data_IF_843455742017
#
_entry.id   IF_843455742017
#
_cell.length_a   1.000
_cell.length_b   1.000
_cell.length_c   1.000
_cell.angle_alpha   90.00
_cell.angle_beta   90.00
_cell.angle_gamma   90.00
#
_symmetry.space_group_name_H-M   'P 1'
#
loop_
_entity.id
_entity.type
_entity.pdbx_description
1 polymer ?
#
# COMPACT_ATOMS: atom_id res chain seq x y z
N UNK A 1 4.11 2.55 2.72
CA UNK A 1 3.79 1.78 1.85
C UNK A 1 4.70 1.69 0.46
N UNK A 2 4.59 1.04 -0.49
CA UNK A 2 5.57 1.52 -1.43
C UNK A 2 4.77 1.50 -3.39
N UNK A 3 5.28 2.25 -3.90
CA UNK A 3 4.60 2.77 -5.46
C UNK A 3 5.85 1.83 -6.34
N UNK A 4 5.55 1.09 -7.51
CA UNK A 4 6.40 0.73 -8.29
C UNK A 4 5.80 0.50 -9.69
N UNK A 5 6.47 0.73 -10.60
CA UNK A 5 5.89 0.15 -12.13
C UNK A 5 5.94 -1.63 -12.56
N UNK A 6 5.34 -1.86 -12.97
CA UNK A 6 5.18 -3.24 -13.96
C UNK A 6 4.75 -3.26 -15.11
N UNK A 7 5.14 -4.39 -15.99
CA UNK A 7 5.23 -4.09 -17.49
C UNK A 7 4.03 -5.22 -17.47
N UNK A 8 2.96 -5.32 -17.78
CA UNK A 8 1.95 -6.21 -18.82
C UNK A 8 1.81 -6.92 -19.80
N UNK A 9 2.44 -7.97 -20.47
CA UNK A 9 2.71 -8.34 -21.87
C UNK A 9 1.78 -9.04 -22.33
N UNK A 10 1.21 -8.46 -23.40
CA UNK A 10 -0.34 -9.08 -24.60
C UNK A 10 0.31 -9.42 -25.46
N UNK A 11 0.70 -11.02 -25.95
CA UNK A 11 1.55 -10.45 -27.19
C UNK A 11 2.26 -9.46 -27.76
N UNK A 12 2.55 -8.54 -29.03
CA UNK A 12 3.37 -7.91 -29.01
C UNK A 12 2.96 -6.63 -28.38
N UNK A 13 1.98 -6.41 -27.84
CA UNK A 13 1.20 -4.92 -26.79
C UNK A 13 2.01 -5.59 -25.36
N UNK A 14 2.84 -3.75 -25.18
CA UNK A 14 3.38 -3.66 -23.83
C UNK A 14 2.79 -2.83 -23.11
N UNK A 15 2.24 -2.86 -21.34
CA UNK A 15 1.28 -1.65 -20.87
C UNK A 15 2.25 -1.51 -19.70
N UNK A 16 2.34 -0.52 -19.00
CA UNK A 16 3.11 -0.32 -17.78
C UNK A 16 2.01 0.63 -16.69
N UNK A 17 2.31 -0.28 -16.02
CA UNK A 17 1.04 -0.15 -14.53
C UNK A 17 1.84 0.10 -13.10
N UNK A 18 1.34 1.40 -13.23
CA UNK A 18 2.10 2.05 -11.64
C UNK A 18 0.82 1.08 -10.42
N UNK A 19 1.64 0.37 -8.83
CA UNK A 19 1.02 -0.15 -8.29
C UNK A 19 1.23 0.22 -6.91
N UNK A 20 0.53 0.51 -6.15
CA UNK A 20 0.75 0.84 -4.70
C UNK A 20 0.35 -0.62 -3.71
N UNK A 21 1.61 -1.25 -3.27
CA UNK A 21 1.34 -2.10 -2.26
C UNK A 21 2.39 -1.92 -0.89
N UNK A 22 1.65 -3.09 -0.15
CA UNK A 22 2.89 -2.69 1.26
C UNK A 22 4.37 -3.75 0.96
N UNK A 23 4.25 -4.97 -0.43
CA UNK A 23 5.79 -5.11 -0.96
C UNK A 23 5.69 -5.31 -2.12
N UNK A 24 6.32 -5.56 -2.97
CA UNK A 24 7.36 -5.83 -4.46
C UNK A 24 6.11 -7.29 -4.85
N UNK A 25 6.61 -8.26 -3.57
CA UNK A 25 5.36 -9.69 -4.10
C UNK A 25 3.76 -9.01 -3.82
N UNK A 26 3.13 -8.48 -3.39
CA UNK A 26 1.75 -8.08 -3.02
C UNK A 26 1.88 -7.19 -3.96
N UNK A 27 2.35 -6.25 -4.77
CA UNK A 27 2.33 -5.40 -6.20
C UNK A 27 2.04 -6.50 -7.33
N UNK A 28 2.96 -7.61 -7.71
CA UNK A 28 2.61 -8.13 -8.26
C UNK A 28 1.91 -9.20 -8.26
N UNK A 29 1.20 -9.19 -7.30
CA UNK A 29 -0.19 -10.44 -6.98
C UNK A 29 -1.30 -9.87 -7.24
N UNK A 30 -1.12 -8.44 -7.02
CA UNK A 30 -2.31 -7.55 -7.64
C UNK A 30 -2.40 -7.36 -8.57
N UNK A 31 -1.33 -7.40 -10.18
CA UNK A 31 -1.09 -7.33 -11.20
C UNK A 31 -2.04 -8.37 -11.99
N UNK A 32 -1.27 -9.93 -11.64
CA UNK A 32 -1.08 -11.02 -11.64
C UNK A 32 -2.79 -11.50 -11.79
N UNK A 33 -3.31 -11.12 -10.44
CA UNK A 33 -5.15 -11.25 -10.09
C UNK A 33 -6.00 -10.49 -11.61
N UNK A 34 -5.26 -9.27 -11.85
CA UNK A 34 -5.88 -7.96 -12.39
C UNK A 34 -5.47 -8.90 -14.17
N UNK A 35 -4.52 -9.23 -14.12
CA UNK A 35 -4.18 -9.66 -15.60
C UNK A 35 -3.67 -11.12 -15.69
N UNK A 36 -5.18 -12.08 -15.61
CA UNK A 36 -4.88 -13.78 -15.46
C UNK A 36 -3.55 -14.27 -16.98
N UNK A 37 -3.07 -15.18 -16.74
CA UNK A 37 -2.55 -15.70 -18.07
C UNK A 37 -1.53 -14.64 -18.79
N UNK A 38 -1.28 -12.88 -18.25
CA UNK A 38 -0.33 -12.23 -18.74
C UNK A 38 0.65 -12.48 -18.14
N UNK A 39 2.24 -12.36 -18.94
CA UNK A 39 3.38 -11.90 -18.15
C UNK A 39 3.39 -10.53 -17.39
N UNK A 40 3.88 -10.47 -16.78
CA UNK A 40 3.87 -9.66 -15.64
C UNK A 40 5.60 -9.28 -15.11
N UNK A 41 6.15 -8.20 -14.96
CA UNK A 41 7.74 -7.99 -14.96
C UNK A 41 7.45 -6.98 -14.28
N UNK A 42 8.65 -6.28 -13.17
CA UNK A 42 9.60 -5.54 -12.89
C UNK A 42 10.08 -4.59 -13.58
N UNK A 43 9.69 -3.52 -13.69
CA UNK A 43 10.39 -2.41 -14.39
C UNK A 43 11.49 -1.78 -13.83
N UNK A 44 13.06 -1.67 -14.17
CA UNK A 44 14.22 -1.42 -13.33
C UNK A 44 14.78 -0.01 -14.38
N UNK A 45 15.26 0.51 -13.77
CA UNK A 45 16.11 0.89 -11.96
C UNK A 45 14.25 1.29 -11.78
N UNK A 46 14.22 1.39 -10.55
CA UNK A 46 13.07 1.33 -9.39
C UNK A 46 13.17 3.10 -8.92
N UNK A 47 12.17 3.77 -9.11
CA UNK A 47 12.69 5.55 -8.75
C UNK A 47 12.45 5.56 -7.25
N UNK A 48 13.63 5.90 -6.60
CA UNK A 48 13.49 5.88 -5.47
C UNK A 48 12.90 6.82 -4.71
N UNK A 49 12.71 7.64 -5.28
CA UNK A 49 11.94 9.18 -4.71
C UNK A 49 10.65 8.55 -4.65
N UNK A 50 9.96 8.29 -5.94
CA UNK A 50 8.83 7.38 -6.03
C UNK A 50 8.37 5.80 -5.12
N UNK A 51 9.34 5.50 -5.11
CA UNK A 51 9.15 4.12 -4.15
C UNK A 51 8.57 3.84 -3.18
N UNK A 52 8.85 4.69 -1.83
CA UNK A 52 8.57 4.73 -0.15
C UNK A 52 7.70 5.80 -0.83
N UNK A 53 6.47 5.66 0.19
CA UNK A 53 5.08 6.57 -0.13
C UNK A 53 4.64 6.53 2.00
N UNK A 54 4.26 7.61 2.23
CA UNK A 54 3.95 7.73 3.65
C UNK A 54 2.03 7.02 3.28
N UNK A 55 2.41 6.22 4.55
CA UNK A 55 1.24 5.01 4.67
C UNK A 55 0.07 6.45 5.27
N UNK A 56 -1.02 5.35 5.23
CA UNK A 56 -2.31 6.47 5.80
C UNK A 56 -1.79 6.63 7.55
N UNK A 57 -2.13 7.73 7.59
CA UNK A 57 -1.81 8.37 9.00
C UNK A 57 -2.92 7.34 10.07
N UNK A 58 -2.35 6.31 10.59
CA UNK A 58 -3.18 6.17 11.34
C UNK A 58 -3.43 6.95 12.88
N UNK A 59 -5.24 7.80 12.30
CA UNK A 59 -5.54 8.24 13.07
C UNK A 59 -5.69 8.08 15.04
N UNK A 60 -4.84 8.51 15.43
CA UNK A 60 -4.15 7.99 16.96
C UNK A 60 -5.76 8.14 17.18
N UNK A 61 -6.00 7.06 18.15
CA UNK A 61 -7.56 7.42 19.34
C UNK A 61 -7.43 8.90 19.78
N UNK A 62 -8.25 9.43 19.98
CA UNK A 62 -8.48 11.01 20.78
C UNK A 62 -8.20 10.37 22.10
N UNK A 63 -6.69 10.53 22.20
CA UNK A 63 -6.47 10.75 24.14
C UNK A 63 -7.12 11.36 25.10
N UNK A 64 -8.30 11.75 24.94
CA UNK A 64 -8.79 13.23 25.33
C UNK A 64 -10.44 12.74 25.90
N UNK A 65 -10.26 11.35 26.31
CA UNK A 65 -11.51 10.60 27.56
C UNK A 65 -11.09 9.47 28.11
N UNK A 66 -10.19 10.70 29.15
CA UNK A 66 -10.03 10.15 30.43
C UNK A 66 -10.17 11.03 31.13
N UNK A 67 -11.70 10.49 32.05
CA UNK A 67 -12.35 12.03 32.90
C UNK A 67 -11.24 11.17 34.20
N UNK A 68 -10.86 12.10 34.91
CA UNK A 68 -10.42 12.31 36.32
C UNK A 68 -10.68 11.11 37.40
N UNK A 69 -10.39 10.58 37.78
CA UNK A 69 -10.50 10.10 39.18
C UNK A 69 -11.42 10.90 40.38
N UNK A 70 -12.10 10.96 41.02
CA UNK A 70 -12.14 11.38 42.06
C UNK A 70 -14.08 11.69 42.36
N UNK A 71 -14.91 11.68 42.94
CA UNK A 71 -15.12 11.65 44.27
C UNK A 71 -16.07 10.77 44.99
N UNK A 72 -15.74 10.08 46.01
CA UNK A 72 -17.15 9.79 46.47
C UNK A 72 -18.14 9.78 47.39
N UNK A 73 -19.01 9.14 47.29
CA UNK A 73 -20.10 9.36 48.53
C UNK A 73 -20.88 8.36 48.38
N UNK A 74 -20.62 7.54 49.84
CA UNK A 74 -21.61 6.91 50.25
C UNK A 74 -22.98 7.13 50.45
N UNK A 75 -24.08 6.45 49.94
CA UNK A 75 -25.02 6.44 51.06
C UNK A 75 -25.85 4.63 50.82
#
# INVERSE_FOLDING_TARGET
MIKISLEVREGAVLSRVAVQAESICRAVSIVKGRYPGREVRIVFPIDAEAFFIEGPKKRRPDETRQPLHGYFTKV
#
